data_IF_664131563189
#
_entry.id   IF_664131563189
#
_cell.length_a   1.000
_cell.length_b   1.000
_cell.length_c   1.000
_cell.angle_alpha   90.00
_cell.angle_beta   90.00
_cell.angle_gamma   90.00
#
_symmetry.space_group_name_H-M   'P 1'
#
loop_
_entity.id
_entity.type
_entity.pdbx_description
1 polymer ?
#
# COMPACT_ATOMS: atom_id res chain seq x y z
N UNK A 1 35.93 9.31 -0.19
CA UNK A 1 34.98 8.30 0.75
C UNK A 1 33.99 8.57 -0.39
N UNK A 2 33.63 7.55 -1.65
CA UNK A 2 33.16 7.82 -2.73
C UNK A 2 31.66 8.03 -1.76
N UNK A 3 31.39 9.25 -2.51
CA UNK A 3 30.27 9.55 -2.31
C UNK A 3 28.86 9.27 -3.35
N UNK A 4 28.49 8.04 -3.37
CA UNK A 4 27.53 7.22 -4.46
C UNK A 4 26.16 8.34 -4.37
N UNK A 5 26.44 9.13 -5.28
CA UNK A 5 25.17 10.00 -5.88
C UNK A 5 24.15 9.50 -5.89
N UNK A 6 22.98 9.68 -4.99
CA UNK A 6 21.53 8.48 -5.42
C UNK A 6 20.88 9.02 -6.76
N UNK A 7 20.72 8.16 -7.76
CA UNK A 7 20.02 8.82 -8.91
C UNK A 7 18.42 8.77 -8.52
N UNK A 8 17.96 9.75 -9.29
CA UNK A 8 16.51 9.88 -9.05
C UNK A 8 15.44 9.09 -9.95
N UNK A 9 14.64 8.30 -9.33
CA UNK A 9 13.47 7.51 -10.54
C UNK A 9 12.54 8.48 -10.91
N UNK A 10 11.83 7.85 -12.12
CA UNK A 10 10.82 8.54 -12.52
C UNK A 10 9.83 8.55 -11.57
N UNK A 11 8.43 9.09 -11.83
CA UNK A 11 7.50 9.63 -10.85
C UNK A 11 6.69 8.17 -11.28
N UNK A 12 6.30 7.71 -12.03
CA UNK A 12 5.80 6.38 -13.09
C UNK A 12 6.44 5.25 -12.22
N UNK A 13 7.98 5.11 -12.10
CA UNK A 13 8.95 4.10 -11.43
C UNK A 13 8.41 3.99 -9.69
N UNK A 14 8.23 4.93 -9.15
CA UNK A 14 7.82 5.62 -7.71
C UNK A 14 6.43 5.23 -7.57
N UNK A 15 5.40 5.36 -8.33
CA UNK A 15 4.00 4.58 -7.86
C UNK A 15 4.00 3.26 -8.17
N UNK A 16 4.64 2.58 -9.38
CA UNK A 16 4.52 1.40 -9.32
C UNK A 16 5.33 0.51 -8.68
N UNK A 17 6.49 1.27 -8.16
CA UNK A 17 7.55 0.05 -7.30
C UNK A 17 6.61 0.32 -5.74
N UNK A 18 7.11 1.49 -5.62
CA UNK A 18 5.88 1.86 -3.98
C UNK A 18 4.61 0.75 -4.03
N UNK A 19 3.58 1.01 -5.15
CA UNK A 19 2.34 0.45 -5.04
C UNK A 19 2.89 -1.36 -4.58
N UNK A 20 3.29 -1.73 -5.73
CA UNK A 20 3.84 -2.92 -5.13
C UNK A 20 4.41 -3.32 -3.92
N UNK A 21 5.17 -2.83 -3.37
CA UNK A 21 6.07 -2.97 -2.42
C UNK A 21 4.90 -2.68 -1.67
N UNK A 22 4.08 -1.80 -1.00
CA UNK A 22 2.93 -1.79 -0.47
C UNK A 22 2.02 -2.72 -0.21
N UNK A 23 1.83 -2.79 -1.64
CA UNK A 23 0.60 -4.94 -1.83
C UNK A 23 1.24 -5.45 -1.02
N UNK A 24 2.60 -5.98 -1.44
CA UNK A 24 3.08 -7.04 -0.93
C UNK A 24 3.08 -6.99 0.52
N UNK A 25 3.75 -5.92 1.29
CA UNK A 25 3.66 -6.10 2.25
C UNK A 25 2.57 -6.32 3.30
N UNK A 26 1.29 -5.23 2.92
CA UNK A 26 0.55 -5.71 3.68
C UNK A 26 -0.63 -6.99 3.14
N UNK A 27 -0.50 -7.86 1.84
CA UNK A 27 -1.09 -8.97 1.61
C UNK A 27 -0.03 -9.89 2.90
N UNK A 28 0.97 -9.80 2.71
CA UNK A 28 1.88 -11.06 3.21
C UNK A 28 1.68 -10.78 5.00
N UNK A 29 1.37 -9.56 5.37
CA UNK A 29 1.00 -9.55 6.80
C UNK A 29 -0.24 -9.85 7.30
N UNK A 30 -1.18 -9.55 5.91
CA UNK A 30 -2.55 -10.11 6.20
C UNK A 30 -2.71 -11.92 6.13
N UNK A 31 -1.88 -12.41 5.26
CA UNK A 31 -1.18 -14.16 5.29
C UNK A 31 -1.17 -14.47 6.82
N UNK A 32 0.16 -14.27 7.67
CA UNK A 32 0.03 -14.01 8.84
C UNK A 32 -0.51 -13.79 10.30
N UNK A 33 -1.31 -12.65 9.86
CA UNK A 33 -2.15 -12.23 11.10
C UNK A 33 -3.67 -13.34 10.61
N UNK A 34 -3.99 -13.25 9.50
CA UNK A 34 -5.35 -14.85 9.44
C UNK A 34 -5.13 -16.13 9.34
N UNK A 35 -3.80 -16.17 9.44
CA UNK A 35 -3.24 -18.25 9.59
C UNK A 35 -3.33 -18.47 11.01
N UNK A 36 -3.01 -17.15 11.94
CA UNK A 36 -3.11 -17.56 13.12
C UNK A 36 -4.66 -17.50 13.57
N UNK A 37 -5.76 -17.67 12.82
CA UNK A 37 -7.13 -17.66 13.35
C UNK A 37 -7.47 -18.44 12.24
N UNK A 38 -6.66 -19.78 11.60
CA UNK A 38 -7.17 -20.83 10.85
C UNK A 38 -7.63 -20.14 9.37
N UNK A 39 -7.28 -19.12 8.94
CA UNK A 39 -7.72 -18.50 7.59
C UNK A 39 -6.75 -18.84 6.54
N UNK A 40 -6.57 -19.66 5.52
CA UNK A 40 -5.98 -19.46 4.45
C UNK A 40 -5.80 -18.51 3.40
N UNK A 41 -4.84 -17.89 2.72
CA UNK A 41 -4.31 -16.86 1.85
C UNK A 41 -5.30 -17.56 0.81
N UNK A 42 -6.17 -17.78 0.26
CA UNK A 42 -7.02 -18.05 -0.66
C UNK A 42 -8.08 -17.52 0.06
N UNK A 43 -8.44 -17.33 0.86
CA UNK A 43 -9.62 -17.21 1.62
C UNK A 43 -9.68 -15.24 2.08
N UNK A 44 -8.70 -15.16 2.25
CA UNK A 44 -8.04 -13.87 2.58
C UNK A 44 -7.95 -12.93 1.43
N UNK A 45 -7.35 -13.52 0.41
CA UNK A 45 -7.68 -12.95 -0.92
C UNK A 45 -9.00 -12.46 -1.86
N UNK A 46 -10.07 -14.03 -1.50
CA UNK A 46 -11.32 -13.85 -1.79
C UNK A 46 -12.28 -13.14 -1.06
N UNK A 47 -11.59 -12.61 0.32
CA UNK A 47 -12.35 -11.71 0.90
C UNK A 47 -12.03 -9.95 0.39
N UNK A 48 -10.93 -9.92 0.00
CA UNK A 48 -10.65 -8.80 -1.29
C UNK A 48 -11.96 -8.55 -1.84
N UNK A 49 -11.77 -10.27 -3.21
CA UNK A 49 -12.55 -10.01 -4.26
C UNK A 49 -14.16 -9.73 -3.86
N UNK A 50 -14.75 -10.22 -2.20
CA UNK A 50 -15.85 -10.12 -2.20
C UNK A 50 -16.34 -8.58 -1.66
N UNK A 51 -15.47 -7.79 -2.05
CA UNK A 51 -15.98 -5.98 -2.10
C UNK A 51 -16.09 -5.88 -3.60
N UNK A 52 -16.20 -6.91 -4.77
CA UNK A 52 -17.01 -6.42 -5.90
C UNK A 52 -17.90 -7.35 -6.66
N UNK A 53 -17.50 -8.95 -6.40
CA UNK A 53 -18.34 -9.69 -5.89
C UNK A 53 -19.33 -10.54 -5.12
N UNK A 54 -19.49 -9.41 -4.05
CA UNK A 54 -20.18 -10.22 -2.56
C UNK A 54 -19.65 -11.83 -2.07
N UNK A 55 -20.60 -12.11 -1.81
CA UNK A 55 -20.55 -13.60 -0.79
C UNK A 55 -20.33 -14.73 -1.71
N UNK A 56 -20.31 -14.47 -3.22
CA UNK A 56 -20.14 -14.97 -4.63
C UNK A 56 -18.54 -15.28 -5.07
N UNK A 57 -17.96 -14.54 -3.89
CA UNK A 57 -16.43 -14.54 -4.42
C UNK A 57 -15.57 -15.79 -3.48
N UNK A 58 -16.79 -16.04 -2.49
CA UNK A 58 -16.12 -17.43 -1.66
C UNK A 58 -16.43 -18.87 -2.28
N UNK A 59 -17.02 -18.54 -3.01
CA UNK A 59 -17.24 -20.19 -4.32
C UNK A 59 -16.73 -20.08 -5.81
N UNK A 60 -15.61 -19.31 -5.72
CA UNK A 60 -14.77 -18.67 -7.13
C UNK A 60 -13.78 -19.64 -7.08
N UNK A 61 -12.98 -20.36 -5.98
CA UNK A 61 -11.90 -20.93 -5.64
C UNK A 61 -10.57 -20.06 -6.44
N UNK A 62 -9.78 -20.64 -7.06
CA UNK A 62 -8.29 -19.65 -7.34
C UNK A 62 -8.66 -18.52 -7.94
N UNK A 63 -9.81 -18.55 -8.93
CA UNK A 63 -10.20 -16.99 -9.82
C UNK A 63 -10.32 -15.98 -9.28
N UNK A 64 -11.22 -16.53 -8.17
CA UNK A 64 -11.62 -15.53 -7.12
C UNK A 64 -10.45 -15.02 -6.20
N UNK A 65 -9.32 -15.70 -6.13
CA UNK A 65 -8.49 -15.45 -5.19
C UNK A 65 -7.41 -14.14 -6.49
N UNK A 66 -7.54 -14.65 -7.41
CA UNK A 66 -6.36 -14.02 -8.15
C UNK A 66 -7.21 -12.44 -8.64
N UNK A 67 -8.16 -12.44 -8.59
CA UNK A 67 -9.03 -11.33 -8.57
C UNK A 67 -8.81 -10.53 -7.41
N UNK A 68 -8.68 -11.08 -6.02
CA UNK A 68 -8.48 -10.58 -5.19
C UNK A 68 -7.58 -9.98 -4.86
N UNK A 69 -6.26 -11.01 -5.58
CA UNK A 69 -4.91 -10.10 -5.42
C UNK A 69 -4.55 -9.23 -6.31
N UNK A 70 -5.18 -9.31 -7.80
CA UNK A 70 -4.99 -7.89 -8.83
C UNK A 70 -6.13 -6.70 -8.51
N UNK A 71 -7.25 -6.67 -7.54
CA UNK A 71 -8.16 -6.01 -6.68
C UNK A 71 -7.07 -5.41 -5.72
N UNK A 72 -6.22 -6.11 -4.45
CA UNK A 72 -5.21 -5.58 -3.80
C UNK A 72 -4.03 -4.43 -4.22
N UNK A 73 -3.48 -5.12 -5.45
CA UNK A 73 -2.48 -4.64 -6.04
C UNK A 73 -2.80 -3.06 -6.39
N UNK A 74 -4.19 -3.29 -7.21
CA UNK A 74 -4.82 -2.03 -7.75
C UNK A 74 -4.82 -0.47 -6.92
N UNK A 75 -5.69 -0.88 -5.62
CA UNK A 75 -6.07 -0.32 -4.50
C UNK A 75 -4.73 0.72 -4.41
N UNK A 76 -3.30 -0.34 -3.84
CA UNK A 76 -1.96 0.21 -3.29
C UNK A 76 -1.39 0.68 -4.28
N UNK A 77 -1.27 0.70 -5.23
CA UNK A 77 -1.13 1.59 -6.53
C UNK A 77 -1.97 2.72 -6.96
N UNK A 78 -3.04 2.87 -6.83
CA UNK A 78 -4.40 3.87 -6.47
C UNK A 78 -3.68 4.59 -5.32
N UNK A 79 -3.62 4.24 -4.36
CA UNK A 79 -2.67 5.09 -2.95
C UNK A 79 -1.33 6.10 -3.15
N UNK A 80 -0.29 4.95 -3.99
CA UNK A 80 0.92 5.61 -4.59
C UNK A 80 0.41 6.17 -4.81
N UNK A 81 -0.48 6.68 -6.38
CA UNK A 81 -0.59 7.53 -7.53
C UNK A 81 -0.90 8.40 -6.47
N UNK A 82 -1.78 8.67 -5.60
CA UNK A 82 -2.08 10.07 -4.80
C UNK A 82 -1.11 10.62 -4.27
N UNK A 83 -0.06 10.00 -3.21
CA UNK A 83 0.33 10.24 -2.94
C UNK A 83 1.72 10.93 -3.56
N UNK A 84 2.17 10.41 -4.72
CA UNK A 84 3.60 10.65 -5.35
C UNK A 84 2.63 12.07 -6.17
N UNK A 85 0.95 12.19 -6.69
CA UNK A 85 1.19 13.30 -6.91
C UNK A 85 1.00 14.37 -5.81
N UNK A 86 0.81 14.00 -5.19
CA UNK A 86 0.61 15.39 -3.72
C UNK A 86 1.77 15.81 -3.49
N UNK A 87 2.77 14.88 -3.88
CA UNK A 87 4.38 15.30 -3.19
C UNK A 87 5.20 16.34 -4.10
N UNK A 88 4.29 15.93 -5.55
CA UNK A 88 4.78 17.05 -6.60
C UNK A 88 4.42 18.35 -5.81
N UNK A 89 3.36 18.39 -5.48
CA UNK A 89 3.10 19.92 -5.18
C UNK A 89 3.45 20.28 -3.81
N UNK A 90 3.68 19.61 -3.28
CA UNK A 90 3.66 19.96 -1.50
C UNK A 90 5.64 19.19 -0.94
N UNK A 91 6.12 19.57 -1.27
CA UNK A 91 8.13 19.45 -1.16
C UNK A 91 7.90 19.30 0.74
N UNK A 92 7.23 19.29 1.41
CA UNK A 92 7.31 18.91 2.66
C UNK A 92 7.56 17.27 2.79
N UNK A 93 6.31 16.50 1.94
CA UNK A 93 6.06 14.93 1.81
C UNK A 93 7.63 14.24 1.89
N UNK A 94 7.86 15.08 0.26
CA UNK A 94 9.51 14.21 -0.30
C UNK A 94 10.69 14.59 0.94
N UNK A 95 10.53 15.47 1.75
CA UNK A 95 11.47 16.17 2.43
C UNK A 95 11.70 15.37 3.73
N UNK A 96 10.53 14.73 4.42
CA UNK A 96 10.49 13.89 5.76
C UNK A 96 9.65 12.94 5.20
N UNK A 97 9.95 11.88 4.42
CA UNK A 97 8.88 10.71 4.25
C UNK A 97 8.82 9.52 5.47
N UNK A 98 9.49 9.50 6.34
CA UNK A 98 9.72 9.30 7.83
C UNK A 98 8.68 9.63 8.74
N UNK A 99 8.08 10.70 8.01
CA UNK A 99 7.11 11.10 9.03
C UNK A 99 5.60 11.11 8.46
N UNK A 100 5.61 11.76 7.15
CA UNK A 100 4.54 11.54 6.49
C UNK A 100 4.25 10.07 5.61
N UNK A 101 4.80 9.36 5.28
CA UNK A 101 4.52 8.22 5.24
C UNK A 101 3.86 7.27 6.22
N UNK A 102 4.15 7.16 7.38
CA UNK A 102 3.27 6.75 8.46
C UNK A 102 2.21 7.44 8.63
N UNK A 103 1.93 8.91 8.55
CA UNK A 103 0.59 9.61 8.85
C UNK A 103 -0.44 9.46 7.50
N UNK A 104 0.16 9.09 6.33
CA UNK A 104 -0.37 8.79 5.27
C UNK A 104 -0.79 7.47 5.36
N UNK A 105 -0.42 6.52 5.74
CA UNK A 105 -0.89 5.23 6.05
C UNK A 105 -1.82 4.99 7.07
N UNK A 106 -1.69 5.91 7.92
CA UNK A 106 -2.87 6.13 9.36
C UNK A 106 -4.05 6.71 8.66
N UNK A 107 -4.07 7.69 7.24
CA UNK A 107 -4.86 8.04 6.69
C UNK A 107 -5.57 7.36 5.72
N UNK A 108 -4.65 5.81 5.28
CA UNK A 108 -5.69 5.25 4.42
C UNK A 108 -5.91 4.03 5.49
N UNK A 109 -5.89 3.45 6.59
CA UNK A 109 -6.25 2.44 7.38
C UNK A 109 -7.36 3.02 7.68
N UNK A 110 -7.53 4.51 8.08
CA UNK A 110 -8.72 4.94 8.07
C UNK A 110 -9.92 5.14 7.27
N UNK A 111 -9.65 5.22 6.07
CA UNK A 111 -10.21 5.48 4.90
C UNK A 111 -11.12 4.53 4.50
N UNK A 112 -9.83 3.21 4.43
CA UNK A 112 -9.97 1.52 3.83
C UNK A 112 -11.12 1.39 4.98
N UNK A 113 -10.73 0.79 6.26
CA UNK A 113 -11.41 0.22 7.88
C UNK A 113 -13.02 1.37 7.91
N UNK A 114 -12.91 2.47 7.52
CA UNK A 114 -14.29 3.38 8.03
C UNK A 114 -15.01 4.06 6.77
N UNK A 115 -14.47 3.82 5.72
CA UNK A 115 -15.11 4.40 4.80
C UNK A 115 -15.52 3.35 4.00
N UNK A 116 -14.22 2.81 2.71
CA UNK A 116 -14.62 1.99 2.11
C UNK A 116 -15.59 0.67 2.82
N UNK A 117 -14.48 -0.12 3.44
CA UNK A 117 -15.74 -0.83 4.52
C UNK A 117 -17.01 -0.64 4.63
N UNK A 118 -17.04 0.22 5.28
CA UNK A 118 -18.43 0.83 5.85
C UNK A 118 -19.83 1.07 4.48
N UNK A 119 -19.17 1.55 3.54
CA UNK A 119 -20.21 1.78 2.02
C UNK A 119 -20.03 0.36 1.43
N UNK A 120 -19.30 -0.84 1.31
CA UNK A 120 -19.36 -1.70 1.23
C UNK A 120 -20.43 -2.86 1.44
N UNK A 121 -20.18 -2.96 3.09
CA UNK A 121 -20.45 -4.23 4.01
C UNK A 121 -21.51 -3.74 5.47
N UNK A 122 -21.47 -2.28 5.47
CA UNK A 122 -22.44 -1.89 6.17
C UNK A 122 -20.89 -1.75 7.81
N UNK A 123 -22.22 -1.39 8.93
CA UNK A 123 -21.07 -1.27 10.15
C UNK A 123 -20.47 -2.30 10.27
N UNK A 124 -19.63 -2.34 10.53
CA UNK A 124 -18.23 -3.58 11.09
C UNK A 124 -18.51 -3.52 12.98
N UNK A 125 -18.34 -4.42 13.44
CA UNK A 125 -17.86 -4.38 14.70
C UNK A 125 -16.36 -4.01 15.30
N UNK A 126 -16.15 -3.17 16.66
CA UNK A 126 -14.83 -2.74 17.08
C UNK A 126 -13.69 -3.92 16.78
N UNK A 127 -12.51 -3.78 15.77
CA UNK A 127 -11.78 -5.04 15.57
C UNK A 127 -11.10 -5.00 17.16
N UNK A 128 -10.89 -6.11 17.53
CA UNK A 128 -10.06 -6.70 18.51
C UNK A 128 -8.19 -6.07 18.49
N UNK A 129 -8.03 -5.26 20.00
CA UNK A 129 -7.01 -4.53 20.04
C UNK A 129 -5.79 -4.56 19.31
N UNK A 130 -4.96 -6.43 19.22
CA UNK A 130 -4.22 -6.88 18.57
C UNK A 130 -4.39 -6.67 17.02
N UNK A 131 -5.51 -6.74 16.51
CA UNK A 131 -5.84 -6.77 15.01
C UNK A 131 -6.04 -5.35 14.43
N UNK A 132 -6.08 -4.14 15.58
CA UNK A 132 -6.25 -2.84 15.19
C UNK A 132 -4.85 -2.62 15.42
N UNK A 133 -4.12 -2.80 16.58
CA UNK A 133 -2.93 -2.47 16.47
C UNK A 133 -1.79 -2.81 15.24
N UNK A 134 -1.76 -4.10 14.93
CA UNK A 134 -1.27 -4.71 13.30
C UNK A 134 -2.03 -4.36 12.23
N UNK A 135 -2.90 -3.80 12.21
CA UNK A 135 -3.36 -3.35 11.16
C UNK A 135 -3.04 -1.77 10.92
N UNK A 136 -2.89 -0.96 12.10
CA UNK A 136 -2.51 0.11 11.91
C UNK A 136 -1.07 0.15 11.78
N UNK A 137 -0.34 -0.47 12.14
CA UNK A 137 1.34 -0.62 12.31
C UNK A 137 1.82 -0.94 10.90
N UNK A 138 0.99 -2.20 10.25
CA UNK A 138 1.04 -2.28 8.86
C UNK A 138 0.96 -0.96 7.44
N UNK A 139 -0.33 -0.55 7.88
CA UNK A 139 -0.15 0.56 6.95
C UNK A 139 0.22 1.52 7.08
N UNK A 140 1.01 2.10 8.52
CA UNK A 140 2.17 2.83 8.60
C UNK A 140 2.92 2.58 8.09
N UNK A 141 3.95 1.60 8.08
CA UNK A 141 5.08 0.87 7.65
C UNK A 141 5.28 -0.18 6.66
N UNK A 142 4.17 -0.45 6.38
CA UNK A 142 3.90 -1.58 5.77
C UNK A 142 3.33 -0.75 3.79
N UNK A 143 2.71 0.45 4.44
CA UNK A 143 2.42 0.82 3.10
C UNK A 143 2.48 2.15 3.41
N UNK A 144 2.34 2.96 3.95
CA UNK A 144 2.32 4.61 3.92
C UNK A 144 4.15 4.90 3.45
N UNK A 145 4.90 4.01 4.58
CA UNK A 145 6.46 4.61 4.57
C UNK A 145 7.27 3.93 3.13
N UNK A 146 6.72 2.85 2.52
CA UNK A 146 7.26 2.48 1.52
C UNK A 146 6.88 3.11 -0.08
N UNK A 147 5.69 3.59 0.42
CA UNK A 147 5.23 4.77 -0.89
C UNK A 147 5.85 6.16 -0.68
N UNK A 148 5.78 6.84 0.56
CA UNK A 148 7.00 8.01 0.65
C UNK A 148 8.20 7.78 0.64
N UNK A 149 9.06 6.69 0.51
CA UNK A 149 10.16 6.45 0.45
C UNK A 149 10.05 6.40 -1.04
N UNK A 150 9.55 5.82 -1.80
CA UNK A 150 9.94 5.57 -3.03
C UNK A 150 9.61 7.18 -4.32
N UNK A 151 8.17 7.97 -3.55
CA UNK A 151 8.06 9.22 -3.75
C UNK A 151 9.23 10.20 -3.39
N UNK A 152 9.75 10.13 -2.26
CA UNK A 152 11.13 10.74 -2.16
C UNK A 152 12.51 10.69 -2.76
N UNK A 153 12.14 9.63 -3.36
CA UNK A 153 13.34 9.20 -4.76
C UNK A 153 12.85 9.56 -5.89
N UNK A 154 11.52 9.70 -6.25
CA UNK A 154 10.91 10.74 -7.54
C UNK A 154 11.98 11.96 -7.56
N UNK A 155 11.76 13.01 -6.05
CA UNK A 155 12.08 13.98 -6.22
C UNK A 155 13.29 14.47 -6.24
N UNK A 156 14.53 13.34 -6.34
CA UNK A 156 15.39 13.75 -6.47
C UNK A 156 16.23 14.16 -7.78
N UNK A 157 17.46 15.25 -8.11
CA UNK A 157 17.48 15.17 -9.58
C UNK A 157 17.65 13.88 -10.66
N UNK A 158 17.53 14.11 -11.98
CA UNK A 158 17.85 12.78 -12.90
C UNK A 158 19.49 12.71 -13.05
N UNK A 159 20.58 11.76 -12.49
CA UNK A 159 22.16 12.06 -12.85
C UNK A 159 22.16 13.20 -14.56
N UNK A 160 23.00 13.73 -14.36
CA UNK A 160 23.32 14.44 -15.91
C UNK A 160 24.33 13.20 -16.25
N UNK A 161 24.02 13.04 -17.37
CA UNK A 161 25.23 12.06 -18.40
C UNK A 161 26.75 13.53 -18.01
N UNK A 162 28.01 12.70 -17.48
CA UNK A 162 29.18 13.35 -17.69
C UNK A 162 29.15 13.67 -19.04
N UNK A 163 29.62 15.04 -19.53
CA UNK A 163 29.67 15.09 -21.00
C UNK A 163 31.28 14.65 -21.15
N UNK A 164 31.34 13.75 -21.55
CA UNK A 164 32.61 12.91 -22.21
C UNK A 164 33.26 14.27 -22.89
N UNK A 165 33.88 14.57 -22.96
CA UNK A 165 34.80 15.51 -23.23
C UNK A 165 36.08 14.55 -23.81
#
# INVERSE_FOLDING_TARGET
>A
MSSHSKAGITPLVAVVAGGLTAALLDILYAFAAFSLRDVGPVRVLQSVASGLLGKASYQGGLATAALGGLLHAAIALVMAAVYVAASRSLPALNKRPWLWGPLYGLGCYMVMNYVVLAIRFGPRPTPELAMLLGGLAIHMFGVGLPIALFAARAALPARTPAATV
#
